data_IF_102830209015
#
_entry.id   IF_102830209015
#
_cell.length_a   1.000
_cell.length_b   1.000
_cell.length_c   1.000
_cell.angle_alpha   90.00
_cell.angle_beta   90.00
_cell.angle_gamma   90.00
#
_symmetry.space_group_name_H-M   'P 1'
#
loop_
_entity.id
_entity.type
_entity.pdbx_description
1 polymer ?
#
# COMPACT_ATOMS: atom_id res chain seq x y z
N UNK A 1 -8.46 -19.81 25.95
CA UNK A 1 -7.81 -19.25 24.48
C UNK A 1 -6.45 -18.79 25.09
N UNK A 2 -5.51 -18.98 24.40
CA UNK A 2 -4.36 -19.44 24.68
C UNK A 2 -3.95 -17.71 23.93
N UNK A 3 -3.25 -16.77 24.97
CA UNK A 3 -2.92 -15.40 24.89
C UNK A 3 -2.01 -16.28 23.53
N UNK A 4 -1.32 -17.02 23.29
CA UNK A 4 -0.52 -16.77 22.02
C UNK A 4 -0.71 -16.87 20.68
N UNK A 5 -1.93 -18.07 20.84
CA UNK A 5 -2.93 -17.75 19.52
C UNK A 5 -3.47 -16.43 18.71
N UNK A 6 -3.27 -15.29 19.53
CA UNK A 6 -3.96 -13.90 19.18
C UNK A 6 -2.39 -13.45 18.78
N UNK A 7 -1.05 -13.91 19.11
CA UNK A 7 0.14 -13.35 18.76
C UNK A 7 0.39 -14.01 17.07
N UNK A 8 -0.21 -14.94 16.51
CA UNK A 8 -0.27 -15.41 15.55
C UNK A 8 -1.08 -14.99 14.21
N UNK A 9 -0.61 -14.07 13.33
CA UNK A 9 -1.51 -13.44 12.18
C UNK A 9 -2.52 -14.23 11.47
N UNK A 10 -1.76 -15.28 11.49
CA UNK A 10 -2.77 -16.47 10.68
C UNK A 10 -3.92 -17.42 11.36
N UNK A 11 -3.67 -17.25 13.05
CA UNK A 11 -4.56 -17.74 13.63
C UNK A 11 -5.81 -16.73 14.31
N UNK A 12 -5.31 -15.54 14.22
CA UNK A 12 -6.22 -14.54 13.86
C UNK A 12 -7.09 -14.16 13.22
N UNK A 13 -6.02 -14.35 11.82
CA UNK A 13 -7.63 -14.00 11.02
C UNK A 13 -8.02 -15.48 10.13
N UNK A 14 -8.08 -16.55 11.02
CA UNK A 14 -8.29 -17.94 11.07
C UNK A 14 -9.97 -17.43 12.08
N UNK A 15 -9.57 -17.25 13.41
CA UNK A 15 -10.56 -16.98 14.59
C UNK A 15 -11.46 -15.85 13.74
N UNK A 16 -11.24 -14.85 13.45
CA UNK A 16 -11.79 -13.28 12.47
C UNK A 16 -12.32 -13.76 11.82
N UNK A 17 -12.03 -14.72 10.73
CA UNK A 17 -12.95 -14.89 9.46
C UNK A 17 -13.60 -16.09 9.77
N UNK A 18 -13.81 -17.48 10.65
CA UNK A 18 -15.05 -17.67 11.68
C UNK A 18 -15.66 -17.05 11.89
N UNK A 19 -15.61 -16.45 12.81
CA UNK A 19 -16.41 -15.31 13.69
C UNK A 19 -17.64 -14.37 13.14
N UNK A 20 -17.28 -13.96 11.67
CA UNK A 20 -17.57 -13.27 10.70
C UNK A 20 -18.81 -14.83 10.35
N UNK A 21 -18.10 -15.31 10.01
CA UNK A 21 -18.93 -16.84 9.29
C UNK A 21 -20.10 -16.88 10.00
N UNK A 22 -19.82 -17.54 11.17
CA UNK A 22 -21.02 -17.65 12.39
C UNK A 22 -21.58 -16.06 12.58
N UNK A 23 -21.65 -15.07 12.45
CA UNK A 23 -22.27 -13.87 12.53
C UNK A 23 -22.14 -13.32 14.06
N UNK A 24 -21.07 -13.61 14.65
CA UNK A 24 -20.77 -13.01 16.16
C UNK A 24 -19.96 -12.06 15.89
N UNK A 25 -19.39 -11.39 14.96
CA UNK A 25 -19.08 -10.19 14.35
C UNK A 25 -20.23 -9.39 13.82
N UNK A 26 -20.41 -8.25 14.33
CA UNK A 26 -21.23 -7.18 13.83
C UNK A 26 -20.27 -5.64 13.43
N UNK A 27 -20.58 -5.76 12.12
CA UNK A 27 -19.86 -4.54 11.43
C UNK A 27 -21.00 -3.07 11.73
N UNK A 28 -21.00 -1.60 12.21
CA UNK A 28 -22.05 -0.67 12.22
C UNK A 28 -22.27 -0.52 10.69
N UNK A 29 -23.30 -0.86 10.23
CA UNK A 29 -24.42 -0.69 9.26
C UNK A 29 -24.20 -1.78 8.18
N UNK A 30 -23.57 -2.49 8.30
CA UNK A 30 -23.92 -3.74 6.87
C UNK A 30 -24.19 -4.66 7.48
N UNK A 31 -25.38 -5.35 7.29
CA UNK A 31 -25.36 -6.88 7.64
C UNK A 31 -24.94 -7.65 6.38
N UNK A 32 -25.01 -9.08 6.90
CA UNK A 32 -24.49 -10.02 5.86
C UNK A 32 -25.03 -10.05 4.57
N UNK A 33 -26.29 -9.61 4.77
CA UNK A 33 -27.17 -9.42 3.44
C UNK A 33 -26.89 -8.18 2.76
N UNK A 34 -26.61 -7.51 3.50
CA UNK A 34 -26.39 -6.04 2.45
C UNK A 34 -24.90 -6.23 1.41
N UNK A 35 -24.12 -7.31 2.04
CA UNK A 35 -23.29 -7.57 0.85
C UNK A 35 -23.21 -8.24 0.37
N UNK A 36 -24.11 -9.52 0.41
CA UNK A 36 -24.62 -10.46 -0.57
C UNK A 36 -24.96 -9.73 -1.89
N UNK A 37 -25.97 -8.81 -1.39
CA UNK A 37 -26.81 -8.11 -2.49
C UNK A 37 -26.15 -7.10 -3.65
N UNK A 38 -24.74 -7.12 -2.78
CA UNK A 38 -23.45 -6.19 -3.64
C UNK A 38 -23.09 -7.38 -4.55
N UNK A 39 -22.81 -8.56 -3.89
CA UNK A 39 -21.84 -9.60 -4.55
C UNK A 39 -23.02 -10.16 -5.55
N UNK A 40 -24.48 -9.93 -5.75
CA UNK A 40 -25.08 -10.64 -7.02
C UNK A 40 -25.70 -10.28 -7.82
N UNK A 41 -25.87 -8.83 -8.47
CA UNK A 41 -26.04 -8.16 -9.55
C UNK A 41 -25.09 -7.90 -10.24
N UNK A 42 -25.29 -9.05 -11.48
CA UNK A 42 -24.74 -9.07 -13.09
C UNK A 42 -26.31 -9.32 -13.87
N UNK A 43 -26.67 -8.21 -14.34
CA UNK A 43 -27.56 -8.56 -15.64
C UNK A 43 -28.59 -7.26 -15.52
N UNK A 44 -28.66 -6.32 -16.58
CA UNK A 44 -30.09 -6.38 -17.14
C UNK A 44 -29.64 -5.24 -18.42
N UNK A 45 -30.33 -4.81 -19.50
CA UNK A 45 -30.32 -4.59 -20.75
C UNK A 45 -29.53 -3.36 -21.13
N UNK A 46 -28.87 -2.77 -22.20
CA UNK A 46 -28.74 -1.92 -23.12
C UNK A 46 -30.32 -1.66 -23.77
N UNK A 47 -30.32 0.15 -22.80
CA UNK A 47 -31.65 0.30 -24.00
C UNK A 47 -30.72 1.94 -24.74
N UNK A 48 -30.71 1.61 -25.86
CA UNK A 48 -30.85 2.99 -26.70
C UNK A 48 -31.50 4.24 -26.18
N UNK A 49 -30.88 5.43 -26.14
CA UNK A 49 -31.32 6.79 -25.96
C UNK A 49 -31.07 7.02 -27.05
N UNK A 50 -32.02 7.67 -27.83
CA UNK A 50 -31.62 8.75 -29.17
C UNK A 50 -31.35 10.31 -28.61
N UNK A 51 -30.48 10.74 -29.32
CA UNK A 51 -30.08 12.45 -29.19
C UNK A 51 -31.24 12.63 -29.21
N UNK A 52 -31.44 14.31 -28.34
CA UNK A 52 -31.45 15.56 -28.54
C UNK A 52 -30.64 16.40 -28.45
N UNK A 53 -30.71 17.37 -29.42
CA UNK A 53 -29.68 18.49 -29.42
C UNK A 53 -30.34 19.45 -28.67
N UNK A 54 -29.52 20.18 -27.47
CA UNK A 54 -29.79 21.45 -27.20
C UNK A 54 -28.85 22.50 -27.20
N UNK A 55 -29.04 23.69 -27.86
CA UNK A 55 -28.50 24.58 -28.62
C UNK A 55 -27.46 25.81 -27.38
N UNK A 56 -26.13 25.79 -27.98
CA UNK A 56 -25.32 26.75 -27.52
C UNK A 56 -25.76 27.77 -27.37
N UNK A 57 -25.72 28.47 -26.35
CA UNK A 57 -25.79 29.81 -26.18
C UNK A 57 -24.34 30.17 -25.37
N UNK A 58 -23.36 31.29 -25.87
CA UNK A 58 -22.04 31.65 -26.08
C UNK A 58 -22.30 32.87 -25.33
N UNK A 59 -20.92 33.42 -24.50
CA UNK A 59 -20.66 34.09 -23.21
C UNK A 59 -20.59 34.10 -21.95
N UNK A 60 -19.71 34.68 -21.40
CA UNK A 60 -18.17 35.33 -22.03
C UNK A 60 -17.35 35.28 -21.12
N UNK A 61 -16.09 35.53 -20.92
CA UNK A 61 -14.72 34.69 -20.23
C UNK A 61 -14.20 35.21 -18.64
N UNK A 62 -14.58 34.76 -17.83
CA UNK A 62 -14.68 34.77 -16.31
C UNK A 62 -13.15 34.16 -15.94
N UNK A 63 -12.76 35.46 -15.59
CA UNK A 63 -11.10 35.54 -14.91
C UNK A 63 -10.60 34.52 -14.83
N UNK A 64 -9.60 34.16 -15.21
CA UNK A 64 -8.63 32.89 -15.14
C UNK A 64 -8.50 32.20 -13.22
N UNK A 65 -8.83 31.30 -13.71
CA UNK A 65 -9.21 30.59 -12.46
C UNK A 65 -7.90 29.96 -12.16
N UNK A 66 -7.37 29.68 -11.15
CA UNK A 66 -5.91 28.73 -10.72
C UNK A 66 -6.13 27.88 -11.50
N UNK A 67 -5.62 27.41 -11.54
CA UNK A 67 -5.46 25.74 -12.28
C UNK A 67 -5.64 24.36 -11.50
N UNK A 68 -7.09 24.18 -11.94
CA UNK A 68 -7.90 23.38 -10.63
C UNK A 68 -6.49 22.29 -9.99
N UNK A 69 -6.12 22.31 -8.78
CA UNK A 69 -5.11 21.58 -8.35
C UNK A 69 -5.96 19.69 -8.39
N UNK A 70 -5.62 18.85 -9.03
CA UNK A 70 -6.08 17.75 -9.14
C UNK A 70 -6.42 17.13 -8.07
N UNK A 71 -6.65 15.56 -7.45
CA UNK A 71 -6.72 15.46 -6.43
C UNK A 71 -5.63 14.91 -5.68
N UNK A 72 -4.39 15.03 -6.15
CA UNK A 72 -2.67 15.12 -6.00
C UNK A 72 -2.19 16.38 -5.45
N UNK A 73 -2.16 16.79 -4.51
CA UNK A 73 -1.49 18.06 -4.13
C UNK A 73 -0.57 18.68 -4.90
N UNK A 74 0.57 17.63 -4.91
CA UNK A 74 2.35 17.82 -5.27
C UNK A 74 2.51 18.01 -6.92
N UNK A 75 3.64 18.77 -7.49
CA UNK A 75 3.57 18.22 -9.02
C UNK A 75 3.38 17.30 -9.04
N UNK A 76 3.53 16.70 -10.19
CA UNK A 76 3.48 15.24 -10.72
C UNK A 76 4.54 15.73 -12.42
N UNK A 77 5.59 15.74 -12.46
CA UNK A 77 6.25 16.04 -13.68
C UNK A 77 6.14 14.35 -14.36
N UNK A 78 5.85 14.53 -15.59
CA UNK A 78 5.59 13.29 -16.33
C UNK A 78 6.52 12.18 -16.82
N UNK A 79 7.89 13.07 -16.05
CA UNK A 79 9.07 12.09 -16.38
C UNK A 79 9.40 11.70 -14.97
N UNK A 80 8.82 12.13 -14.13
CA UNK A 80 8.65 11.67 -12.20
C UNK A 80 8.08 10.16 -12.02
N UNK A 81 6.70 10.50 -12.84
CA UNK A 81 5.34 10.04 -12.90
C UNK A 81 4.34 9.24 -13.76
N UNK A 82 3.98 8.53 -13.34
CA UNK A 82 2.61 7.87 -14.26
C UNK A 82 1.29 8.08 -13.71
N UNK A 83 0.55 9.15 -13.96
CA UNK A 83 -0.74 9.55 -13.30
C UNK A 83 -2.05 8.37 -13.48
N UNK A 84 -2.61 8.25 -12.48
CA UNK A 84 -3.79 6.82 -12.64
C UNK A 84 -5.45 7.79 -12.14
N UNK A 85 -5.57 9.31 -12.56
CA UNK A 85 -6.53 9.54 -11.49
C UNK A 85 -6.32 10.42 -10.07
N UNK A 86 -6.56 9.95 -9.06
CA UNK A 86 -6.29 9.90 -7.56
C UNK A 86 -4.96 9.32 -7.41
N UNK A 87 -4.33 8.56 -8.23
CA UNK A 87 -3.12 8.18 -7.86
C UNK A 87 -1.69 8.36 -8.83
N UNK A 88 -0.56 8.18 -8.52
CA UNK A 88 0.35 8.74 -9.21
C UNK A 88 1.72 7.45 -8.95
N UNK A 89 1.97 6.72 -9.66
CA UNK A 89 3.00 5.93 -9.95
C UNK A 89 4.68 6.35 -10.13
N UNK A 90 5.64 6.65 -9.12
CA UNK A 90 6.66 6.87 -9.10
C UNK A 90 7.08 6.39 -10.76
N UNK A 91 8.13 6.75 -11.77
CA UNK A 91 8.23 6.08 -12.29
C UNK A 91 9.49 5.25 -12.12
N UNK A 92 10.03 4.14 -11.82
CA UNK A 92 11.08 3.14 -11.45
C UNK A 92 12.33 3.40 -11.95
N UNK A 93 12.67 4.12 -12.99
CA UNK A 93 13.86 4.72 -13.45
C UNK A 93 13.79 5.83 -13.02
N UNK A 94 13.06 6.80 -12.68
CA UNK A 94 13.45 7.99 -11.31
C UNK A 94 14.02 7.57 -10.32
N UNK A 95 14.33 6.35 -10.02
CA UNK A 95 15.11 6.30 -8.56
C UNK A 95 16.46 5.99 -8.89
N UNK A 96 16.87 5.70 -10.74
CA UNK A 96 18.35 5.90 -10.82
C UNK A 96 19.04 7.24 -10.45
N UNK A 97 20.12 6.89 -9.59
CA UNK A 97 20.77 8.10 -9.31
C UNK A 97 20.83 8.48 -7.62
N UNK A 98 19.16 8.27 -7.79
CA UNK A 98 19.14 8.28 -6.29
C UNK A 98 19.27 7.40 -4.40
N UNK A 99 19.50 8.23 -3.69
CA UNK A 99 19.62 7.66 -2.40
C UNK A 99 19.17 6.37 -1.93
N UNK A 100 19.23 5.81 -1.07
CA UNK A 100 18.87 4.70 -0.07
C UNK A 100 17.53 5.08 0.21
N UNK A 101 16.81 6.35 0.36
CA UNK A 101 15.74 6.68 0.39
C UNK A 101 14.92 7.55 -0.80
N UNK A 102 13.77 7.12 -0.63
CA UNK A 102 13.22 7.90 -1.92
C UNK A 102 13.14 9.36 -1.44
N UNK A 103 12.97 10.38 -2.77
CA UNK A 103 12.89 11.33 -2.21
C UNK A 103 11.30 11.90 -1.98
N UNK A 104 10.88 13.08 -0.94
CA UNK A 104 9.52 13.43 -0.69
C UNK A 104 8.73 13.66 -2.55
N UNK A 105 9.50 14.59 -3.25
CA UNK A 105 9.08 14.89 -4.22
C UNK A 105 8.60 13.91 -5.33
N UNK A 106 9.34 12.54 -5.16
CA UNK A 106 9.34 11.47 -6.31
C UNK A 106 8.25 9.88 -5.70
N UNK A 107 8.05 10.55 -3.87
CA UNK A 107 7.52 8.87 -3.40
C UNK A 107 5.59 8.72 -4.17
N UNK A 108 5.82 7.44 -4.52
CA UNK A 108 4.82 7.54 -5.16
C UNK A 108 3.65 8.07 -3.98
N UNK A 109 2.10 8.24 -4.63
CA UNK A 109 0.62 8.30 -4.19
C UNK A 109 -0.35 7.53 -4.50
N UNK A 110 -0.90 7.18 -3.49
CA UNK A 110 -2.52 6.18 -3.72
C UNK A 110 -2.69 6.98 -2.70
N UNK A 111 -4.41 6.93 -3.37
CA UNK A 111 -5.59 7.62 -2.88
C UNK A 111 -6.98 7.20 -3.01
N UNK A 112 -7.85 6.70 -1.78
CA UNK A 112 -8.67 6.31 -2.34
C UNK A 112 -9.76 7.23 -3.01
N UNK A 113 -9.97 8.66 -2.20
CA UNK A 113 -10.12 9.48 -2.76
C UNK A 113 -9.47 10.64 -3.15
N UNK A 114 -9.92 12.15 -2.75
CA UNK A 114 -8.53 13.15 -3.18
C UNK A 114 -7.99 13.62 -2.04
N UNK A 115 -6.53 13.97 -1.96
CA UNK A 115 -5.99 14.97 -0.79
C UNK A 115 -6.83 15.88 0.41
N UNK A 116 -6.88 15.79 1.24
CA UNK A 116 -7.57 16.65 1.84
C UNK A 116 -6.19 17.66 2.55
N UNK A 117 -6.56 18.89 2.80
CA UNK A 117 -6.03 19.76 3.46
C UNK A 117 -6.13 20.14 4.38
N UNK A 118 -5.23 19.66 5.46
CA UNK A 118 -5.87 19.82 7.44
C UNK A 118 -4.62 21.11 8.04
N UNK A 119 -5.34 21.51 8.90
CA UNK A 119 -4.71 22.62 9.78
C UNK A 119 -4.19 21.65 11.38
N UNK A 120 -3.05 21.48 11.31
CA UNK A 120 -2.36 20.74 12.49
C UNK A 120 -3.28 21.42 13.72
N UNK A 121 -3.53 22.77 13.99
CA UNK A 121 -3.58 23.32 15.26
C UNK A 121 -5.45 23.23 15.37
N UNK A 122 -6.55 22.53 14.44
CA UNK A 122 -7.50 22.52 14.25
C UNK A 122 -7.60 20.58 14.71
N UNK A 123 -6.39 20.15 14.26
CA UNK A 123 -6.44 18.37 14.17
C UNK A 123 -6.42 18.00 15.49
N UNK A 124 -6.91 17.15 15.53
CA UNK A 124 -7.62 16.09 16.88
C UNK A 124 -7.39 14.21 16.33
N UNK A 125 -6.41 13.71 17.22
CA UNK A 125 -6.52 12.79 17.31
C UNK A 125 -7.96 11.77 18.13
N UNK A 126 -8.62 11.06 18.02
CA UNK A 126 -9.90 10.61 18.49
C UNK A 126 -9.77 9.07 18.94
N UNK A 127 -9.55 8.87 20.28
CA UNK A 127 -9.63 7.53 20.59
C UNK A 127 -10.70 7.21 21.35
N UNK A 128 -11.78 5.79 21.10
CA UNK A 128 -12.94 5.36 21.55
C UNK A 128 -13.00 3.95 21.32
N UNK A 129 -13.97 3.81 21.88
CA UNK A 129 -13.67 1.45 21.76
C UNK A 129 -13.70 1.35 23.25
N UNK A 130 -14.42 -0.43 23.25
CA UNK A 130 -14.61 -1.26 24.06
C UNK A 130 -13.11 -1.78 24.72
N UNK A 131 -12.27 -1.16 23.59
CA UNK A 131 -10.48 -1.93 24.63
C UNK A 131 -10.08 -1.14 25.41
N UNK A 132 -10.53 0.03 25.59
CA UNK A 132 -10.16 0.81 26.48
C UNK A 132 -10.93 1.25 27.39
N UNK A 133 -10.62 2.10 28.79
CA UNK A 133 -10.64 2.03 29.91
C UNK A 133 -12.36 3.28 30.10
N UNK A 134 -12.81 2.46 30.83
CA UNK A 134 -14.23 3.29 30.28
C UNK A 134 -15.03 3.28 28.91
N UNK A 135 -14.48 2.68 28.40
CA UNK A 135 -15.14 2.34 27.25
C UNK A 135 -15.81 3.79 26.59
N UNK A 136 -14.63 4.73 26.31
CA UNK A 136 -15.37 6.15 25.48
C UNK A 136 -16.09 5.63 24.42
N UNK A 137 -16.84 6.80 23.73
CA UNK A 137 -17.79 5.94 22.88
C UNK A 137 -17.10 7.07 21.75
N UNK A 138 -17.55 7.47 20.13
CA UNK A 138 -17.39 8.22 19.41
C UNK A 138 -17.40 9.69 19.70
N UNK A 139 -18.71 9.67 20.40
CA UNK A 139 -19.07 11.10 21.01
C UNK A 139 -18.65 11.43 21.79
N UNK A 140 -17.83 10.63 22.91
CA UNK A 140 -16.89 11.13 23.79
C UNK A 140 -15.54 10.12 24.29
N UNK A 141 -14.74 10.87 22.90
CA UNK A 141 -13.39 10.31 22.70
C UNK A 141 -12.58 10.21 23.90
N UNK A 142 -11.36 9.66 23.86
CA UNK A 142 -10.00 10.30 24.62
C UNK A 142 -9.30 10.91 23.41
N UNK A 143 -9.22 12.39 23.54
CA UNK A 143 -8.05 13.11 22.81
C UNK A 143 -7.03 13.61 22.84
N UNK A 144 -5.82 13.35 21.27
CA UNK A 144 -5.33 13.85 21.48
C UNK A 144 -4.46 15.55 20.23
N UNK A 145 -4.57 16.50 21.01
CA UNK A 145 -3.85 17.40 19.99
C UNK A 145 -2.96 17.49 19.17
N UNK A 146 -2.37 17.70 17.95
CA UNK A 146 -1.13 17.75 17.60
C UNK A 146 0.10 18.12 18.17
N UNK A 147 0.19 18.81 18.38
CA UNK A 147 1.04 19.86 20.26
C UNK A 147 0.91 18.54 21.29
N UNK A 148 0.16 17.66 21.79
CA UNK A 148 -0.19 16.66 22.72
C UNK A 148 0.66 15.80 22.22
N UNK A 149 0.44 15.15 20.61
CA UNK A 149 0.88 14.20 20.18
C UNK A 149 2.37 14.19 19.81
N UNK A 150 2.88 14.91 19.44
CA UNK A 150 4.27 15.74 19.11
C UNK A 150 5.16 15.87 20.65
N UNK A 151 4.17 15.93 21.51
CA UNK A 151 5.39 15.80 22.93
C UNK A 151 5.50 14.32 23.89
N UNK A 152 4.81 13.23 22.97
CA UNK A 152 4.85 12.22 23.48
C UNK A 152 6.25 11.45 22.76
N UNK A 153 6.79 10.50 23.25
CA UNK A 153 8.25 9.87 23.09
C UNK A 153 8.04 9.20 21.68
N UNK A 154 8.75 10.13 20.80
CA UNK A 154 8.99 9.70 19.21
C UNK A 154 10.00 8.43 19.24
N UNK A 155 9.97 7.98 18.43
CA UNK A 155 10.72 6.84 17.64
C UNK A 155 10.89 7.28 16.40
N UNK A 156 12.11 7.17 14.99
CA UNK A 156 12.39 6.89 13.99
C UNK A 156 12.53 5.28 13.37
N UNK A 157 12.01 5.03 12.34
CA UNK A 157 12.68 3.90 11.77
C UNK A 157 12.50 4.25 9.90
N UNK A 158 13.30 3.61 9.50
CA UNK A 158 13.44 3.45 7.92
C UNK A 158 12.99 1.98 7.67
N UNK A 159 11.33 2.31 7.05
CA UNK A 159 10.75 1.76 6.48
C UNK A 159 10.26 1.63 4.71
N UNK A 160 10.39 0.34 4.16
CA UNK A 160 8.65 0.73 3.21
C UNK A 160 7.81 1.00 3.26
N UNK A 161 6.65 1.49 2.09
CA UNK A 161 5.30 1.61 2.30
C UNK A 161 5.23 1.04 0.90
N UNK A 162 4.53 0.18 0.50
CA UNK A 162 4.40 -0.47 -0.78
C UNK A 162 2.55 -0.64 -1.32
N UNK A 163 2.42 -0.09 -2.12
CA UNK A 163 0.62 -0.70 -2.34
C UNK A 163 0.86 -2.19 -2.52
N UNK A 164 -0.33 -2.75 -1.76
CA UNK A 164 -1.01 -4.08 -2.34
C UNK A 164 -0.78 -4.37 -3.91
N UNK A 165 -1.51 -3.79 -4.88
CA UNK A 165 -1.21 -3.35 -6.43
C UNK A 165 -0.16 -3.45 -7.22
N UNK A 166 0.46 -3.36 -6.31
CA UNK A 166 2.31 -3.28 -6.78
C UNK A 166 2.79 -4.55 -7.78
N UNK A 167 2.85 -4.12 -8.82
CA UNK A 167 3.10 -5.37 -10.65
C UNK A 167 1.86 -5.51 -10.79
N UNK A 168 0.84 -4.93 -9.83
CA UNK A 168 -0.97 -5.82 -10.90
C UNK A 168 -0.72 -5.52 -12.37
N UNK A 169 -0.01 -4.54 -12.77
CA UNK A 169 -0.10 -4.88 -14.56
C UNK A 169 0.24 -6.18 -15.26
N UNK A 170 1.77 -6.92 -14.43
CA UNK A 170 2.11 -7.87 -14.63
C UNK A 170 1.13 -9.20 -14.46
N UNK A 171 0.00 -9.04 -13.74
CA UNK A 171 -1.20 -10.35 -14.17
C UNK A 171 -1.45 -10.05 -14.99
N UNK A 172 -1.50 -9.44 -15.95
CA UNK A 172 -2.46 -9.34 -17.67
C UNK A 172 -1.18 -9.35 -18.07
N UNK A 173 -0.09 -8.77 -18.50
CA UNK A 173 1.09 -8.50 -19.24
C UNK A 173 1.99 -9.77 -19.25
N UNK A 174 2.53 -10.26 -18.18
CA UNK A 174 3.15 -11.16 -18.13
C UNK A 174 2.85 -12.84 -18.05
N UNK A 175 1.18 -12.80 -17.41
CA UNK A 175 1.00 -14.14 -17.06
C UNK A 175 -0.49 -14.23 -17.83
N UNK A 176 -1.11 -13.56 -18.32
CA UNK A 176 -2.09 -13.75 -19.28
C UNK A 176 -3.37 -13.75 -18.23
N UNK A 177 -3.52 -13.35 -17.20
CA UNK A 177 -4.55 -12.78 -16.31
C UNK A 177 -4.90 -11.74 -15.80
N UNK A 178 -6.75 -11.91 -16.63
CA UNK A 178 -7.56 -10.44 -16.08
C UNK A 178 -7.57 -10.19 -14.72
N UNK A 179 -7.52 -9.07 -14.80
CA UNK A 179 -7.32 -8.91 -13.03
C UNK A 179 -7.88 -7.23 -12.96
N UNK A 180 -8.67 -6.82 -12.03
CA UNK A 180 -8.95 -5.06 -11.57
C UNK A 180 -8.14 -4.17 -11.10
N UNK A 181 -8.50 -2.93 -11.30
CA UNK A 181 -7.79 -1.67 -10.53
C UNK A 181 -6.65 -1.19 -11.20
N UNK A 182 -5.71 -0.18 -10.59
CA UNK A 182 -5.12 0.62 -10.92
C UNK A 182 -4.17 -0.27 -11.61
N UNK A 183 -3.18 -0.24 -12.32
CA UNK A 183 -2.74 -1.30 -13.88
C UNK A 183 -1.08 -0.70 -13.44
N UNK A 184 -0.74 -0.40 -12.27
CA UNK A 184 0.44 -0.42 -11.40
C UNK A 184 1.49 -0.93 -11.84
N UNK A 185 2.91 -0.53 -12.51
CA UNK A 185 4.08 -1.26 -12.48
C UNK A 185 4.59 -2.13 -11.41
N UNK A 186 6.03 -1.17 -11.52
CA UNK A 186 6.74 -1.50 -10.10
C UNK A 186 7.18 -0.54 -8.80
N UNK A 187 6.49 0.78 -9.36
CA UNK A 187 6.80 2.07 -9.12
C UNK A 187 5.57 2.57 -7.55
N UNK A 188 5.20 1.59 -7.36
CA UNK A 188 4.35 1.54 -6.38
C UNK A 188 4.81 1.34 -4.90
N UNK A 189 5.59 1.97 -4.51
CA UNK A 189 6.26 1.44 -3.25
C UNK A 189 7.37 3.02 -3.16
N UNK A 190 7.85 3.25 -2.08
CA UNK A 190 9.05 3.68 -1.49
C UNK A 190 9.70 3.83 -0.16
N UNK A 191 10.48 3.78 0.18
CA UNK A 191 11.52 3.58 1.51
C UNK A 191 11.47 4.97 2.05
N UNK A 192 11.40 5.50 3.29
CA UNK A 192 11.68 6.73 3.68
C UNK A 192 11.98 6.42 5.53
N UNK A 193 12.47 7.60 5.65
CA UNK A 193 12.68 7.48 7.24
C UNK A 193 11.65 8.06 7.95
N UNK A 194 10.94 7.55 8.62
CA UNK A 194 9.45 8.17 9.06
C UNK A 194 10.02 8.19 10.84
N UNK A 195 9.43 9.40 11.10
CA UNK A 195 9.73 9.57 12.82
C UNK A 195 8.16 10.20 13.33
N UNK A 196 8.00 9.71 14.08
CA UNK A 196 6.43 9.65 14.85
C UNK A 196 6.54 9.30 16.38
N UNK A 197 5.00 9.08 16.84
CA UNK A 197 5.16 8.65 18.37
C UNK A 197 4.70 7.02 17.48
N UNK A 198 5.46 5.93 18.79
CA UNK A 198 4.49 4.72 18.83
C UNK A 198 3.15 4.49 18.93
N UNK A 199 2.44 3.73 18.49
CA UNK A 199 1.09 3.40 18.33
C UNK A 199 1.03 2.96 19.86
N UNK A 200 1.26 2.00 20.47
CA UNK A 200 1.75 1.14 21.79
C UNK A 200 1.65 2.72 22.61
N UNK A 201 2.31 3.89 22.80
CA UNK A 201 2.64 4.68 23.54
C UNK A 201 1.11 5.24 23.58
N UNK A 202 0.47 5.51 22.53
CA UNK A 202 -0.71 6.35 22.65
C UNK A 202 -2.27 5.47 23.08
N UNK A 203 -2.08 4.22 22.55
CA UNK A 203 -3.27 3.72 22.98
C UNK A 203 -2.87 3.73 24.73
N UNK A 204 -1.56 2.96 25.41
CA UNK A 204 -1.75 2.82 27.17
C UNK A 204 -1.95 4.44 27.45
N UNK A 205 -1.67 5.68 26.77
CA UNK A 205 -1.57 6.82 27.19
C UNK A 205 -3.02 7.16 27.72
N UNK A 206 -4.10 6.54 26.56
CA UNK A 206 -5.39 6.77 26.12
C UNK A 206 -5.85 5.49 27.01
N UNK A 207 -5.59 4.58 27.73
CA UNK A 207 -6.35 3.70 28.75
C UNK A 207 -6.73 2.42 28.41
N UNK A 208 -5.49 2.02 27.09
CA UNK A 208 -5.46 0.50 26.74
C UNK A 208 -6.20 -0.44 27.81
N UNK A 209 -6.71 -1.38 27.99
CA UNK A 209 -7.29 -2.80 28.47
C UNK A 209 -6.47 -4.00 27.97
N UNK A 210 -6.32 -5.25 29.36
CA UNK A 210 -6.14 -6.15 28.70
C UNK A 210 -7.03 -7.20 27.87
N UNK A 211 -8.10 -6.32 27.80
CA UNK A 211 -9.19 -7.13 26.98
C UNK A 211 -9.36 -6.90 25.54
N UNK A 212 -8.63 -5.60 24.81
CA UNK A 212 -8.31 -5.23 23.73
C UNK A 212 -7.25 -6.30 22.92
N UNK A 213 -7.98 -6.62 21.66
CA UNK A 213 -7.83 -7.41 20.47
C UNK A 213 -7.30 -7.03 19.16
N UNK A 214 -8.21 -5.70 19.05
CA UNK A 214 -8.10 -4.98 17.90
C UNK A 214 -8.24 -3.25 17.65
N UNK A 215 -7.68 -2.89 16.81
CA UNK A 215 -7.34 -1.29 16.35
C UNK A 215 -8.41 -0.94 15.19
N UNK A 216 -8.62 0.45 14.86
CA UNK A 216 -9.34 0.18 13.74
C UNK A 216 -9.12 2.04 13.51
N UNK A 217 -7.77 1.87 13.12
CA UNK A 217 -7.01 3.31 12.53
C UNK A 217 -8.55 4.18 11.14
N UNK A 218 -8.77 5.10 11.00
CA UNK A 218 -10.05 5.77 10.26
C UNK A 218 -9.23 7.08 9.96
N UNK A 219 -9.36 6.94 8.45
CA UNK A 219 -8.65 8.81 7.88
C UNK A 219 -9.43 10.00 8.00
N UNK A 220 -8.84 11.00 8.08
CA UNK A 220 -10.39 11.70 7.53
C UNK A 220 -10.38 12.70 5.99
N UNK A 221 -10.12 11.63 4.80
CA UNK A 221 -10.29 11.47 4.00
C UNK A 221 -11.81 11.84 3.85
N UNK A 222 -12.62 12.25 2.73
CA UNK A 222 -13.75 11.81 2.22
C UNK A 222 -14.07 10.64 2.18
N UNK A 223 -15.59 10.41 1.98
CA UNK A 223 -16.21 8.91 1.72
C UNK A 223 -16.29 8.74 0.50
N UNK A 224 -15.46 7.43 0.22
CA UNK A 224 -15.11 6.88 -0.56
C UNK A 224 -16.69 6.10 -1.51
N UNK A 225 -17.47 6.25 -2.54
CA UNK A 225 -18.01 5.64 -3.26
C UNK A 225 -17.49 4.56 -4.11
N UNK A 226 -18.17 3.66 -4.18
CA UNK A 226 -17.64 2.44 -5.19
C UNK A 226 -19.00 1.89 -5.69
N UNK A 227 -19.08 1.81 -7.13
CA UNK A 227 -20.57 1.38 -7.49
C UNK A 227 -21.84 1.64 -7.29
N UNK A 228 -21.85 2.77 -6.76
CA UNK A 228 -23.00 3.41 -6.05
C UNK A 228 -23.03 3.81 -4.63
N UNK A 229 -22.53 2.86 -4.17
CA UNK A 229 -22.47 2.35 -2.85
C UNK A 229 -21.25 3.54 -2.31
N UNK A 230 -21.93 4.45 -1.14
CA UNK A 230 -21.04 4.68 -0.34
C UNK A 230 -20.35 3.88 1.03
N UNK A 231 -19.03 3.91 1.07
CA UNK A 231 -17.91 3.22 2.15
C UNK A 231 -17.79 3.96 3.13
N UNK A 232 -17.63 4.93 3.12
CA UNK A 232 -17.32 5.93 4.02
C UNK A 232 -16.00 6.16 4.13
N UNK A 233 -15.22 6.74 5.20
CA UNK A 233 -13.43 6.88 5.06
C UNK A 233 -12.90 5.94 5.29
N UNK A 234 -11.59 5.94 4.57
CA UNK A 234 -11.05 4.97 4.42
C UNK A 234 -10.56 4.64 5.71
N UNK A 235 -10.35 3.40 6.36
CA UNK A 235 -10.19 2.84 7.49
C UNK A 235 -9.75 1.04 7.26
N UNK A 236 -9.09 1.12 7.98
CA UNK A 236 -8.81 -0.90 7.92
C UNK A 236 -8.29 -1.27 9.62
N UNK A 237 -8.74 -2.40 9.63
CA UNK A 237 -8.15 -2.79 11.20
C UNK A 237 -7.06 -3.84 11.19
N UNK A 238 -6.41 -3.64 12.64
CA UNK A 238 -5.35 -4.31 12.32
C UNK A 238 -5.04 -4.89 13.92
N UNK A 239 -4.88 -6.23 13.77
CA UNK A 239 -4.55 -6.72 15.44
C UNK A 239 -4.07 -6.16 16.19
N UNK A 240 -4.47 -6.12 18.02
CA UNK A 240 -3.59 -5.03 18.57
C UNK A 240 -1.94 -5.59 18.76
N UNK A 241 -1.58 -6.68 18.59
CA UNK A 241 0.06 -7.12 18.53
C UNK A 241 0.64 -6.86 18.36
N UNK A 242 0.30 -6.71 16.37
CA UNK A 242 1.00 -5.49 15.56
C UNK A 242 0.93 -4.39 15.84
N UNK A 243 -0.49 -3.47 16.50
CA UNK A 243 -0.14 -2.22 16.77
C UNK A 243 0.71 -1.63 17.59
N UNK A 244 1.05 -2.67 18.90
CA UNK A 244 2.00 -2.77 19.56
C UNK A 244 3.36 -2.74 19.52
N UNK A 245 3.67 -3.69 18.63
CA UNK A 245 4.90 -4.00 18.56
C UNK A 245 6.02 -3.31 17.62
N UNK A 246 5.21 -2.18 15.85
CA UNK A 246 6.08 -1.56 15.68
C UNK A 246 5.57 -0.83 14.96
N UNK A 247 3.63 0.00 15.34
CA UNK A 247 3.41 0.56 14.29
C UNK A 247 3.88 2.24 14.80
N UNK A 248 4.06 2.81 14.07
CA UNK A 248 4.25 4.57 14.26
C UNK A 248 3.10 5.43 14.11
N UNK A 249 2.43 6.15 14.79
CA UNK A 249 1.70 8.00 13.92
C UNK A 249 2.59 8.70 13.73
N UNK A 250 3.36 8.39 12.37
CA UNK A 250 4.32 9.49 12.14
C UNK A 250 3.85 10.72 11.79
N UNK A 251 4.06 11.46 11.95
CA UNK A 251 3.97 13.08 11.26
C UNK A 251 5.46 13.55 10.84
N UNK A 252 6.38 13.20 10.50
CA UNK A 252 7.46 13.23 9.28
C UNK A 252 8.38 12.60 8.50
N UNK A 253 8.51 12.76 7.33
CA UNK A 253 9.08 11.81 6.54
C UNK A 253 10.22 12.83 6.19
N UNK A 254 11.47 11.35 6.35
CA UNK A 254 12.46 11.95 5.75
C UNK A 254 13.42 13.50 6.37
N UNK A 255 12.73 13.63 7.67
CA UNK A 255 13.78 14.55 8.80
C UNK A 255 12.60 15.73 8.18
N UNK A 256 11.76 15.85 7.11
CA UNK A 256 10.59 16.74 6.78
C UNK A 256 9.11 16.67 7.78
N UNK A 257 8.42 17.75 7.85
CA UNK A 257 6.77 17.55 8.03
C UNK A 257 6.14 16.56 6.84
N UNK A 258 5.37 15.68 7.20
CA UNK A 258 4.99 15.01 6.28
C UNK A 258 4.22 16.20 5.35
N UNK A 259 4.26 15.93 3.73
CA UNK A 259 2.93 16.71 2.73
C UNK A 259 1.54 16.02 3.13
N UNK A 260 1.33 16.63 2.35
CA UNK A 260 -0.53 16.73 2.84
C UNK A 260 -0.45 14.96 1.71
N UNK A 261 0.27 15.20 0.75
CA UNK A 261 -0.23 14.08 -0.20
C UNK A 261 -0.03 12.12 0.37
N UNK A 262 0.95 12.68 1.15
CA UNK A 262 1.59 11.76 2.36
C UNK A 262 1.32 11.28 3.90
N UNK A 263 0.16 12.14 4.21
CA UNK A 263 -0.79 11.96 5.44
C UNK A 263 -0.47 13.24 6.26
N UNK A 264 -0.19 14.27 5.92
CA UNK A 264 -0.22 15.56 6.99
C UNK A 264 -1.34 16.00 7.78
N UNK A 265 -1.34 16.01 8.54
CA UNK A 265 -0.32 16.29 9.62
C UNK A 265 -0.04 14.57 10.10
N UNK A 266 -0.47 13.96 10.35
CA UNK A 266 -0.62 11.80 10.51
C UNK A 266 -0.64 11.09 10.15
N UNK A 267 0.02 10.33 9.99
CA UNK A 267 -0.19 8.85 9.15
C UNK A 267 0.00 7.93 10.05
N UNK A 268 -0.52 6.94 9.90
CA UNK A 268 0.56 5.29 10.40
C UNK A 268 0.94 5.05 9.14
N UNK A 269 1.87 4.92 9.86
CA UNK A 269 3.46 3.81 9.13
C UNK A 269 3.10 2.29 9.94
N UNK A 270 2.73 1.15 9.31
CA UNK A 270 2.51 0.04 9.29
C UNK A 270 4.13 -0.86 8.50
N UNK A 271 4.97 -0.83 9.37
CA UNK A 271 6.19 -1.84 8.79
C UNK A 271 6.00 -3.19 8.09
N UNK A 272 6.22 -3.32 7.10
CA UNK A 272 6.29 -4.59 6.26
C UNK A 272 4.95 -5.50 5.73
N UNK A 273 3.58 -4.74 6.02
CA UNK A 273 2.25 -4.81 5.58
C UNK A 273 2.36 -4.15 4.45
N UNK A 274 1.09 -4.87 3.85
CA UNK A 274 0.57 -3.77 2.85
C UNK A 274 0.20 -2.55 2.65
N UNK A 275 0.11 -1.55 2.18
CA UNK A 275 0.29 -0.28 2.09
C UNK A 275 -1.02 0.68 3.04
N UNK A 276 -2.30 -0.10 2.40
CA UNK A 276 -3.33 0.34 3.16
C UNK A 276 -3.46 0.11 4.37
N UNK A 277 -2.71 -0.58 5.18
CA UNK A 277 -2.79 -0.43 6.69
C UNK A 277 -2.26 0.75 7.15
N UNK A 278 -1.62 1.07 6.35
CA UNK A 278 -0.62 2.87 6.89
C UNK A 278 -1.59 3.52 6.44
N UNK A 279 -3.12 3.63 6.95
CA UNK A 279 -3.78 4.91 6.84
C UNK A 279 -3.07 6.52 7.15
N UNK A 280 -3.51 6.92 6.43
CA UNK A 280 -3.14 8.36 6.02
C UNK A 280 -4.28 9.21 6.38
N UNK A 281 -3.94 10.79 7.12
CA UNK A 281 -4.81 11.85 7.56
C UNK A 281 -5.55 11.19 8.63
N UNK A 282 -4.69 10.31 9.35
CA UNK A 282 -5.82 9.48 10.48
C UNK A 282 -6.35 10.69 11.46
N UNK A 283 -7.27 10.73 11.72
CA UNK A 283 -8.18 11.30 12.84
C UNK A 283 -8.78 10.55 14.07
N UNK A 284 -9.04 8.98 13.68
CA UNK A 284 -10.01 8.39 14.89
C UNK A 284 -8.85 7.12 14.41
N UNK A 285 -8.88 6.14 16.05
CA UNK A 285 -8.66 4.99 16.11
C UNK A 285 -9.84 4.26 17.44
N UNK A 286 -10.71 3.99 16.88
CA UNK A 286 -11.37 2.44 17.24
C UNK A 286 -10.38 1.47 17.84
N UNK A 287 -10.40 0.97 19.37
CA UNK A 287 -9.66 0.39 20.29
C UNK A 287 -10.95 -0.37 20.69
N UNK A 288 -11.66 -2.15 20.61
CA UNK A 288 -11.80 -3.06 20.75
C UNK A 288 -11.20 -4.42 21.45
N UNK A 289 -12.46 -4.59 21.95
CA UNK A 289 -12.17 -6.14 22.61
C UNK A 289 -12.94 -7.22 22.10
N UNK A 290 -13.35 -6.69 20.66
CA UNK A 290 -13.84 -7.66 19.56
C UNK A 290 -12.64 -7.65 18.21
N UNK A 291 -13.02 -8.81 17.73
CA UNK A 291 -12.52 -8.50 16.20
C UNK A 291 -13.12 -6.99 15.46
N UNK A 292 -12.84 -6.49 14.91
CA UNK A 292 -12.96 -5.07 14.07
C UNK A 292 -13.63 -5.14 12.67
N UNK A 293 -14.11 -4.51 11.47
CA UNK A 293 -14.84 -4.82 10.45
C UNK A 293 -15.07 -3.64 9.54
N UNK A 294 -14.18 -3.56 7.97
CA UNK A 294 -14.69 -2.69 7.30
C UNK A 294 -14.34 -3.37 5.56
N UNK A 295 -15.28 -2.43 4.72
CA UNK A 295 -15.15 -2.93 3.70
C UNK A 295 -13.47 -3.34 2.94
N UNK A 296 -12.64 -2.19 3.46
CA UNK A 296 -11.35 -2.67 3.30
C UNK A 296 -10.43 -3.75 3.90
N UNK A 297 -11.43 -4.51 4.32
CA UNK A 297 -10.46 -6.14 4.86
C UNK A 297 -11.80 -7.05 4.45
N UNK A 298 -12.97 -6.67 4.38
CA UNK A 298 -14.03 -7.92 4.25
C UNK A 298 -14.11 -7.94 2.62
N UNK A 299 -14.12 -7.08 2.00
CA UNK A 299 -14.55 -6.89 0.46
C UNK A 299 -13.52 -6.25 0.04
N UNK A 300 -12.49 -5.62 0.13
CA UNK A 300 -10.69 -5.03 -0.65
C UNK A 300 -9.95 -5.83 0.34
N UNK A 301 -8.72 -5.67 -0.44
CA UNK A 301 -7.38 -6.22 -0.51
C UNK A 301 -7.76 -7.39 0.20
N UNK A 302 -8.43 -8.58 -0.09
CA UNK A 302 -8.08 -9.78 -0.07
C UNK A 302 -8.28 -10.47 -1.38
N UNK A 303 -7.47 -11.50 -0.89
CA UNK A 303 -6.89 -12.40 -2.40
C UNK A 303 -8.40 -13.40 -2.56
N UNK A 304 -9.22 -12.99 -4.03
CA UNK A 304 -10.08 -13.78 -4.04
C UNK A 304 -10.00 -14.69 -5.85
N UNK A 305 -10.22 -16.07 -5.69
CA UNK A 305 -10.09 -16.40 -7.08
C UNK A 305 -10.20 -18.15 -6.76
N UNK A 306 -9.78 -18.15 -7.74
CA UNK A 306 -10.03 -19.99 -7.54
C UNK A 306 -8.87 -20.75 -7.38
N UNK A 307 -7.79 -20.42 -6.64
CA UNK A 307 -6.70 -20.88 -5.97
C UNK A 307 -7.12 -20.37 -4.55
N UNK A 308 -7.64 -19.84 -3.97
CA UNK A 308 -7.95 -19.01 -2.66
C UNK A 308 -9.43 -19.95 -2.29
N UNK A 309 -9.51 -19.31 -0.78
CA UNK A 309 -10.89 -20.04 -0.59
C UNK A 309 -12.17 -18.78 -0.86
N UNK A 310 -12.91 -19.50 -0.44
CA UNK A 310 -14.24 -18.58 -1.26
C UNK A 310 -14.65 -17.30 -0.65
N UNK A 311 -14.16 -17.21 0.23
CA UNK A 311 -14.40 -15.84 1.32
C UNK A 311 -13.39 -15.02 1.04
N UNK A 312 -12.20 -15.83 0.06
CA UNK A 312 -10.53 -14.91 0.10
C UNK A 312 -9.98 -15.20 1.50
N UNK A 313 -8.78 -14.79 0.73
CA UNK A 313 -7.81 -14.40 1.90
C UNK A 313 -7.12 -13.40 2.05
N UNK A 314 -7.10 -13.30 3.76
CA UNK A 314 -6.84 -11.48 4.35
C UNK A 314 -5.64 -11.24 4.03
N UNK A 315 -5.31 -9.92 3.34
CA UNK A 315 -3.81 -9.18 3.11
C UNK A 315 -3.40 -8.37 4.42
N UNK A 316 -2.01 -9.06 4.61
CA UNK A 316 -1.07 -8.46 6.06
C UNK A 316 -0.08 -7.94 5.20
N UNK A 317 1.15 -8.81 5.27
CA UNK A 317 2.43 -8.32 4.86
C UNK A 317 2.23 -8.52 3.41
N UNK A 318 3.72 -7.69 3.09
CA UNK A 318 3.60 -7.31 1.34
C UNK A 318 4.40 -8.93 1.42
N UNK A 319 4.93 -9.39 -0.23
CA UNK A 319 5.66 -10.30 -0.67
C UNK A 319 7.19 -10.07 -0.91
N UNK A 320 8.08 -11.01 -1.06
CA UNK A 320 9.58 -10.91 -1.36
C UNK A 320 9.32 -10.22 -2.95
N UNK A 321 10.08 -9.38 -2.92
CA UNK A 321 10.03 -8.90 -4.53
C UNK A 321 11.85 -7.78 -4.96
N UNK A 322 11.70 -7.92 -6.59
CA UNK A 322 12.87 -7.32 -6.88
C UNK A 322 12.93 -6.45 -8.42
N UNK A 323 13.14 -5.36 -8.84
CA UNK A 323 13.46 -4.64 -9.36
C UNK A 323 14.67 -3.74 -10.05
N UNK A 324 15.12 -3.78 -12.09
CA UNK A 324 16.08 -3.94 -11.43
C UNK A 324 15.75 -1.83 -12.16
N UNK A 325 16.65 -0.85 -11.66
CA UNK A 325 16.76 0.38 -11.59
C UNK A 325 17.51 0.75 -13.00
N UNK A 326 16.21 0.54 -13.88
CA UNK A 326 16.63 0.63 -15.70
C UNK A 326 15.23 1.24 -16.36
N UNK A 327 15.01 2.41 -17.24
CA UNK A 327 13.96 2.49 -17.88
C UNK A 327 13.36 1.09 -18.68
N UNK A 328 12.29 1.16 -18.63
CA UNK A 328 11.50 0.14 -19.62
C UNK A 328 11.52 -0.09 -20.84
N UNK A 329 12.09 -0.85 -21.61
CA UNK A 329 12.50 -0.76 -22.78
C UNK A 329 13.31 -0.33 -23.04
N UNK A 330 14.45 -0.06 -21.99
CA UNK A 330 15.91 0.54 -22.74
C UNK A 330 16.09 -0.23 -23.38
N UNK A 331 16.92 1.10 -24.23
CA UNK A 331 18.03 0.73 -25.83
C UNK A 331 19.62 0.81 -25.13
N UNK A 332 20.38 -0.31 -25.23
CA UNK A 332 21.47 -0.36 -24.94
C UNK A 332 22.44 -0.93 -25.99
N UNK A 333 24.05 0.26 -26.07
CA UNK A 333 24.61 -0.74 -27.27
C UNK A 333 24.94 -1.96 -27.33
N UNK A 334 25.32 -2.72 -28.13
CA UNK A 334 25.89 -4.16 -28.25
C UNK A 334 27.49 -3.87 -27.71
N UNK A 335 28.21 -4.86 -27.50
CA UNK A 335 29.42 -5.27 -27.39
C UNK A 335 29.93 -3.73 -26.18
N UNK A 336 29.56 -3.12 -25.18
CA UNK A 336 28.88 -2.34 -24.10
C UNK A 336 28.93 -3.19 -23.18
N UNK A 337 29.81 -2.76 -21.99
CA UNK A 337 29.52 -3.56 -20.78
C UNK A 337 29.32 -2.23 -19.81
N UNK A 338 27.56 -2.83 -19.24
CA UNK A 338 26.69 -2.47 -18.02
C UNK A 338 27.26 -2.82 -16.81
N UNK A 339 26.95 -1.95 -15.64
CA UNK A 339 26.27 -2.06 -14.56
C UNK A 339 25.39 -1.85 -14.61
N UNK A 340 24.37 -3.63 -14.40
CA UNK A 340 22.88 -2.94 -14.16
C UNK A 340 23.09 -3.60 -12.62
N UNK A 341 21.86 -2.29 -12.18
CA UNK A 341 20.99 -1.80 -10.60
C UNK A 341 19.93 -2.46 -10.28
N UNK A 342 19.86 -2.47 -9.13
CA UNK A 342 18.44 -2.67 -8.51
C UNK A 342 17.90 -2.98 -7.18
N UNK A 343 17.10 -2.85 -6.17
CA UNK A 343 16.07 -2.70 -5.31
C UNK A 343 15.35 -4.06 -5.04
N UNK A 344 15.38 -5.12 -3.79
CA UNK A 344 14.92 -5.75 -3.60
C UNK A 344 14.64 -5.85 -1.92
N UNK A 345 13.36 -6.54 -1.39
CA UNK A 345 12.52 -6.22 -0.97
C UNK A 345 12.14 -7.12 -0.36
N UNK A 346 11.77 -7.47 1.03
CA UNK A 346 10.56 -8.73 1.87
C UNK A 346 10.11 -7.98 2.78
N UNK A 347 8.93 -8.24 3.25
CA UNK A 347 8.44 -8.04 4.46
C UNK A 347 9.09 -9.34 5.49
N UNK A 348 9.17 -10.17 5.13
CA UNK A 348 10.18 -10.98 5.88
C UNK A 348 11.67 -10.47 6.92
N UNK A 349 12.25 -9.64 6.33
CA UNK A 349 13.36 -9.11 6.90
C UNK A 349 14.85 -8.81 5.56
N UNK A 350 15.80 -8.65 5.82
CA UNK A 350 16.81 -8.25 5.27
C UNK A 350 17.01 -9.40 3.57
N UNK A 351 17.16 -8.80 2.47
CA UNK A 351 17.41 -9.89 1.37
C UNK A 351 18.66 -10.59 1.18
N UNK A 352 18.80 -11.52 1.35
CA UNK A 352 20.00 -12.65 1.87
C UNK A 352 20.84 -12.57 0.38
N UNK A 353 20.23 -12.68 -0.60
CA UNK A 353 20.53 -12.60 -2.17
C UNK A 353 19.54 -12.38 -3.11
N UNK A 354 20.60 -11.80 -4.23
CA UNK A 354 19.72 -11.79 -5.42
C UNK A 354 20.67 -12.47 -6.56
N UNK A 355 19.83 -12.93 -7.34
CA UNK A 355 20.30 -13.82 -8.88
C UNK A 355 19.76 -13.01 -9.94
N UNK A 356 20.49 -12.84 -11.08
CA UNK A 356 19.58 -12.18 -11.72
C UNK A 356 20.16 -12.86 -13.23
N UNK A 357 19.13 -13.04 -14.14
CA UNK A 357 19.56 -13.83 -15.15
C UNK A 357 19.62 -13.08 -16.79
N UNK A 358 20.29 -12.59 -17.42
CA UNK A 358 20.48 -11.90 -18.37
C UNK A 358 20.08 -12.79 -19.73
N UNK A 359 20.15 -13.72 -20.37
CA UNK A 359 20.36 -14.92 -21.57
C UNK A 359 19.09 -15.40 -21.32
N UNK A 360 17.54 -15.54 -21.10
CA UNK A 360 16.33 -15.89 -21.59
C UNK A 360 16.19 -16.90 -20.34
N UNK A 361 16.94 -17.42 -19.40
CA UNK A 361 16.74 -18.52 -18.55
C UNK A 361 17.79 -19.60 -17.86
N UNK A 362 18.84 -19.27 -19.06
CA UNK A 362 20.13 -20.97 -19.01
C UNK A 362 20.85 -20.72 -17.94
N UNK A 363 20.78 -19.26 -17.41
CA UNK A 363 21.81 -19.19 -16.06
C UNK A 363 21.17 -17.81 -15.19
N UNK A 364 21.34 -18.37 -14.29
CA UNK A 364 21.08 -17.43 -12.81
C UNK A 364 22.88 -16.75 -12.33
N UNK A 365 22.82 -15.70 -11.94
CA UNK A 365 23.95 -15.15 -11.52
C UNK A 365 24.09 -14.29 -10.59
N UNK A 366 24.73 -14.32 -9.19
CA UNK A 366 24.31 -13.71 -8.07
C UNK A 366 25.12 -12.40 -8.43
N UNK A 367 23.91 -11.37 -8.01
CA UNK A 367 24.76 -10.21 -8.15
C UNK A 367 25.27 -9.93 -6.47
N UNK A 368 26.13 -8.76 -6.65
CA UNK A 368 26.37 -8.29 -5.53
C UNK A 368 25.70 -7.21 -4.84
N UNK A 369 25.53 -7.53 -3.65
CA UNK A 369 24.92 -6.44 -2.90
C UNK A 369 25.45 -5.51 -2.36
N UNK A 370 25.07 -4.14 -2.17
CA UNK A 370 25.32 -2.76 -1.96
C UNK A 370 24.94 -2.46 -0.90
N UNK A 371 25.65 -2.10 0.56
CA UNK A 371 25.71 -1.91 2.26
C UNK A 371 24.89 -2.62 2.57
N UNK A 372 23.99 -2.69 3.65
CA UNK A 372 23.88 -3.01 4.06
C UNK A 372 21.82 -2.77 3.80
N UNK A 373 20.96 -3.88 4.53
CA UNK A 373 19.33 -2.98 4.28
C UNK A 373 19.25 -2.04 5.50
N UNK A 374 18.81 -1.15 5.52
CA UNK A 374 18.41 -0.24 6.64
C UNK A 374 17.35 -0.51 7.51
N UNK A 375 16.71 -0.91 8.54
CA UNK A 375 15.54 -1.16 9.07
C UNK A 375 14.81 -2.20 8.33
N UNK A 376 13.57 -1.51 7.95
CA UNK A 376 12.64 -2.56 7.41
C UNK A 376 12.18 -2.11 5.77
N UNK A 377 13.60 -1.45 5.39
CA UNK A 377 13.84 -0.89 3.69
C UNK A 377 14.55 -2.13 2.60
N UNK A 378 15.01 -1.84 1.17
CA UNK A 378 15.13 -2.27 0.58
C UNK A 378 17.21 -2.78 0.98
N UNK A 379 16.91 -4.20 -0.04
CA UNK A 379 18.67 -4.38 -0.16
C UNK A 379 18.98 -3.75 -1.50
N UNK A 380 20.10 -3.32 -1.63
CA UNK A 380 20.55 -2.59 -3.01
C UNK A 380 21.50 -3.62 -3.61
N UNK A 381 21.41 -3.70 -5.04
CA UNK A 381 22.78 -4.97 -5.53
C UNK A 381 23.17 -3.91 -6.96
N UNK A 382 24.12 -4.74 -7.40
CA UNK A 382 24.51 -4.59 -9.15
C UNK A 382 25.05 -5.85 -9.27
N UNK A 383 25.21 -5.78 -10.62
CA UNK A 383 25.93 -7.08 -11.51
C UNK A 383 26.62 -6.20 -12.47
N UNK A 384 27.72 -7.03 -13.19
CA UNK A 384 27.94 -6.63 -14.47
C UNK A 384 27.49 -7.16 -15.66
N UNK A 385 27.06 -6.91 -16.48
CA UNK A 385 26.61 -7.50 -17.82
C UNK A 385 27.26 -6.96 -19.65
N UNK A 386 27.00 -7.75 -19.95
CA UNK A 386 27.96 -7.56 -21.65
C UNK A 386 27.17 -8.45 -22.54
N UNK A 387 25.80 -7.75 -22.71
CA UNK A 387 25.12 -8.16 -24.16
C UNK A 387 26.09 -9.28 -25.05
N UNK A 388 25.61 -10.24 -25.18
CA UNK A 388 26.31 -11.25 -25.95
C UNK A 388 26.22 -10.65 -27.68
N UNK A 389 24.80 -10.60 -27.89
CA UNK A 389 24.82 -10.22 -29.19
C UNK A 389 23.76 -9.12 -29.06
N UNK A 390 22.97 -8.09 -30.45
CA UNK A 390 22.01 -7.22 -30.70
C UNK A 390 20.94 -8.12 -30.56
N UNK A 391 19.59 -7.37 -29.87
CA UNK A 391 18.39 -8.28 -29.87
C UNK A 391 17.67 -7.70 -28.90
N UNK A 392 16.40 -8.52 -28.74
CA UNK A 392 15.28 -8.26 -27.76
C UNK A 392 15.47 -9.47 -26.01
N UNK A 393 15.92 -8.61 -25.17
CA UNK A 393 16.56 -9.19 -24.29
C UNK A 393 14.84 -9.24 -22.76
N UNK A 394 14.67 -10.18 -22.50
CA UNK A 394 13.97 -10.02 -20.86
C UNK A 394 14.93 -10.13 -19.75
N UNK A 395 15.32 -9.16 -19.02
CA UNK A 395 16.12 -9.84 -17.95
C UNK A 395 15.69 -10.07 -16.75
N UNK A 396 16.08 -10.90 -15.58
CA UNK A 396 14.88 -11.01 -14.72
C UNK A 396 15.93 -11.02 -13.32
N UNK A 397 15.34 -10.23 -12.32
CA UNK A 397 15.81 -10.34 -10.66
C UNK A 397 15.06 -11.29 -10.02
N UNK A 398 15.69 -12.28 -9.12
CA UNK A 398 14.97 -13.25 -8.31
C UNK A 398 15.45 -12.45 -6.93
N UNK A 399 14.90 -12.40 -5.80
CA UNK A 399 15.54 -12.28 -4.81
C UNK A 399 15.08 -13.72 -3.30
N UNK A 400 16.02 -13.78 -2.39
CA UNK A 400 15.81 -14.53 -1.52
C UNK A 400 15.93 -13.89 -0.29
N UNK A 401 14.76 -13.81 0.44
CA UNK A 401 15.41 -13.63 1.99
C UNK A 401 15.70 -14.09 3.03
N UNK A 402 16.03 -13.80 3.75
CA UNK A 402 16.93 -14.56 5.19
C UNK A 402 15.98 -15.45 6.05
N UNK A 403 14.48 -15.73 5.19
CA UNK A 403 13.61 -16.80 5.76
C UNK A 403 13.80 -17.69 5.43
N UNK A 404 14.38 -18.06 3.55
CA UNK A 404 14.11 -18.32 2.68
C UNK A 404 12.93 -18.16 1.62
N UNK A 405 12.58 -17.30 1.79
CA UNK A 405 11.18 -16.84 1.21
C UNK A 405 11.96 -16.22 -0.24
N UNK A 406 11.43 -17.24 -1.29
CA UNK A 406 12.43 -16.38 -2.52
C UNK A 406 10.91 -16.17 -3.70
N UNK A 407 11.12 -15.31 -4.66
CA UNK A 407 10.29 -14.75 -5.73
C UNK A 407 10.03 -16.47 -6.47
N UNK A 408 8.17 -16.66 -7.06
CA UNK A 408 7.81 -18.29 -7.48
C UNK A 408 8.41 -17.16 -9.26
N UNK A 409 8.39 -18.25 -9.97
CA UNK A 409 8.17 -17.70 -11.63
C UNK A 409 6.91 -17.13 -11.75
N UNK A 410 5.94 -17.29 -11.43
CA UNK A 410 4.35 -17.18 -11.12
C UNK A 410 3.78 -17.01 -10.18
N UNK A 411 2.68 -16.19 -10.17
CA UNK A 411 1.62 -16.23 -8.67
C UNK A 411 -0.13 -16.59 -9.22
N UNK A 412 -0.43 -17.20 -8.12
CA UNK A 412 -1.91 -17.48 -8.22
C UNK A 412 -2.81 -16.88 -8.40
N UNK A 413 -3.90 -16.80 -9.65
CA UNK A 413 -4.68 -15.61 -9.95
C UNK A 413 -5.37 -15.05 -8.52
N UNK A 414 -5.55 -13.89 -8.61
CA UNK A 414 -6.37 -13.45 -8.14
C UNK A 414 -7.26 -12.35 -8.64
N UNK A 415 -8.16 -11.75 -8.48
CA UNK A 415 -9.28 -11.13 -9.34
C UNK A 415 -8.72 -9.71 -9.01
N UNK A 416 -8.51 -9.40 -7.83
CA UNK A 416 -7.81 -7.66 -8.07
C UNK A 416 -6.30 -7.58 -7.56
N UNK A 417 -5.51 -8.52 -8.12
CA UNK A 417 -4.27 -8.32 -9.08
C UNK A 417 -3.19 -7.98 -7.74
N UNK A 418 -3.61 -8.43 -6.77
CA UNK A 418 -2.36 -7.99 -5.39
C UNK A 418 -1.57 -8.83 -5.15
N UNK A 419 -0.26 -8.54 -4.57
CA UNK A 419 0.80 -9.33 -4.42
C UNK A 419 1.09 -9.65 -5.70
N UNK A 420 1.39 -9.18 -6.78
CA UNK A 420 2.23 -9.74 -7.68
C UNK A 420 4.14 -9.69 -7.22
N UNK A 421 4.22 -11.01 -6.72
CA UNK A 421 5.55 -11.37 -6.09
C UNK A 421 6.65 -12.08 -7.16
N UNK A 422 5.81 -12.23 -8.44
CA UNK A 422 6.45 -13.20 -9.04
C UNK A 422 8.44 -12.40 -9.86
N UNK A 423 8.86 -13.57 -10.16
CA UNK A 423 9.90 -12.70 -11.26
C UNK A 423 9.12 -11.70 -11.86
N UNK A 424 9.94 -10.51 -12.61
CA UNK A 424 9.49 -9.79 -13.53
C UNK A 424 10.52 -9.94 -14.98
N UNK A 425 9.56 -10.47 -16.04
CA UNK A 425 10.25 -9.95 -16.83
C UNK A 425 10.73 -8.77 -17.38
N UNK A 426 11.87 -7.83 -17.50
CA UNK A 426 12.32 -6.62 -17.61
C UNK A 426 13.05 -6.65 -19.01
N UNK A 427 11.87 -6.08 -20.16
CA UNK A 427 12.47 -5.91 -21.69
C UNK A 427 13.66 -4.64 -21.72
N UNK A 428 14.20 -5.08 -22.67
CA UNK A 428 15.34 -4.16 -23.14
C UNK A 428 16.08 -4.37 -24.36
N UNK A 429 15.71 -3.32 -25.12
CA UNK A 429 16.66 -3.70 -26.64
C UNK A 429 18.15 -3.82 -26.87
N UNK A 430 19.01 -4.15 -27.36
CA UNK A 430 20.42 -4.48 -27.59
C UNK A 430 20.76 -4.32 -29.09
N UNK A 431 21.42 -2.98 -29.57
CA UNK A 431 21.56 -2.30 -30.99
C UNK A 431 22.58 -2.35 -31.20
#
# INVERSE_FOLDING_TARGET
MDQNELTNEGAYDRLRLGQWLRGEARGHGLSRRDVMRLAGGVGLPLVASQFASVPMASAEPAARTPAAVGPILKPLPAELFQVHGTNAETRWEALFGQGYLVPIDRFFVRNHTQTPVLDPESWRLRLFGTGLAGAPTAADPVEFSYRQLRALPARTLTAFVECAGNGRSFFTNQQGQQVSGTPWKLGAIGVARWRGVPLSTVLRAAGLTPAAVDVMPQGLDADFVSGGVNLGPVRRPLPLAKALRDVLLAYEMNGEPLPPDHGFPVRLVVPSWIGISSIKWVGQIEVSDGPLFSPWNTQFYRLIGPDYPQEGTLLGPQVVKSAFELPWDAQLAAGRRYVLRGRSWSANGPVRQVVVNTDGGTSWRRARLVGSTVGKGWQRWKISWKPPASGVYALRARATDVTGATQPETVPHNTQGYLFGAVVRHPVTVA
#
